data_IF_001538533797
#
_entry.id   IF_001538533797
#
_cell.length_a   1.000
_cell.length_b   1.000
_cell.length_c   1.000
_cell.angle_alpha   90.00
_cell.angle_beta   90.00
_cell.angle_gamma   90.00
#
_symmetry.space_group_name_H-M   'P 1'
#
loop_
_entity.id
_entity.type
_entity.pdbx_description
1 polymer ?
#
# COMPACT_ATOMS: atom_id res chain seq x y z
N UNK A 1 -68.79 15.21 -9.60
CA UNK A 1 -67.80 14.79 -8.38
C UNK A 1 -66.09 15.12 -9.29
N UNK A 2 -65.64 15.62 -8.91
CA UNK A 2 -64.35 16.58 -9.41
C UNK A 2 -63.13 15.72 -8.62
N UNK A 3 -62.75 15.48 -10.01
CA UNK A 3 -60.99 14.88 -8.36
C UNK A 3 -59.69 14.90 -9.89
N UNK A 4 -59.35 16.60 -9.55
CA UNK A 4 -58.44 17.32 -10.06
C UNK A 4 -56.92 16.34 -10.62
N UNK A 5 -56.76 16.01 -11.91
CA UNK A 5 -55.49 15.60 -12.07
C UNK A 5 -54.21 16.28 -11.89
N UNK A 6 -53.47 16.23 -11.19
CA UNK A 6 -51.87 16.91 -10.50
C UNK A 6 -50.84 16.80 -11.66
N UNK A 7 -50.89 17.98 -12.53
CA UNK A 7 -49.62 18.11 -13.35
C UNK A 7 -48.64 18.54 -12.43
N UNK A 8 -47.17 17.70 -12.11
CA UNK A 8 -45.86 18.01 -12.07
C UNK A 8 -45.47 19.12 -13.05
N UNK A 9 -45.18 20.18 -12.46
CA UNK A 9 -44.44 21.56 -12.99
C UNK A 9 -42.81 20.63 -13.53
N UNK A 10 -42.38 20.58 -15.11
CA UNK A 10 -41.36 20.81 -15.81
C UNK A 10 -40.46 21.59 -15.41
N UNK A 11 -39.79 21.47 -13.91
CA UNK A 11 -38.53 22.50 -13.75
C UNK A 11 -37.17 22.28 -14.15
N UNK A 12 -36.78 22.98 -14.64
CA UNK A 12 -35.63 22.92 -15.68
C UNK A 12 -34.42 21.91 -15.22
N UNK A 13 -34.14 20.96 -15.54
CA UNK A 13 -33.15 20.17 -15.64
C UNK A 13 -32.09 20.51 -16.76
N UNK A 14 -30.80 21.02 -15.90
CA UNK A 14 -29.66 21.37 -16.65
C UNK A 14 -29.14 19.55 -17.32
N UNK A 15 -28.93 20.00 -18.34
CA UNK A 15 -28.36 18.63 -19.17
C UNK A 15 -27.21 18.28 -18.46
N UNK A 16 -27.75 16.95 -17.47
CA UNK A 16 -26.04 16.28 -16.80
C UNK A 16 -25.70 15.51 -18.01
N UNK A 17 -24.62 16.01 -18.99
CA UNK A 17 -23.61 15.75 -19.60
C UNK A 17 -23.20 14.09 -18.99
N UNK A 18 -23.49 13.17 -19.31
CA UNK A 18 -23.24 11.88 -19.03
C UNK A 18 -21.38 11.91 -19.30
N UNK A 19 -20.59 11.65 -17.93
CA UNK A 19 -19.08 11.93 -17.87
C UNK A 19 -18.67 10.29 -19.00
N UNK A 20 -18.11 11.29 -20.14
CA UNK A 20 -17.47 10.32 -21.47
C UNK A 20 -16.95 9.15 -20.52
N UNK A 21 -17.55 8.39 -21.05
CA UNK A 21 -16.85 7.03 -20.58
C UNK A 21 -15.69 6.74 -21.12
N UNK A 22 -14.52 7.00 -20.52
CA UNK A 22 -13.21 6.80 -20.67
C UNK A 22 -12.91 5.52 -21.01
N UNK A 23 -12.59 4.58 -21.81
CA UNK A 23 -12.02 3.09 -22.13
C UNK A 23 -11.24 2.66 -20.46
N UNK A 24 -11.72 1.27 -19.87
CA UNK A 24 -11.05 1.67 -18.42
C UNK A 24 -9.61 1.20 -18.59
N UNK A 25 -8.80 2.24 -17.95
CA UNK A 25 -7.46 2.24 -18.11
C UNK A 25 -7.01 1.16 -17.30
N UNK A 26 -6.07 0.07 -18.40
CA UNK A 26 -5.22 -0.97 -17.79
C UNK A 26 -3.71 -0.64 -17.34
N UNK A 27 -3.12 -1.26 -16.54
CA UNK A 27 -1.86 -1.40 -16.31
C UNK A 27 -1.06 -2.19 -17.36
N UNK A 28 -0.40 -1.20 -18.08
CA UNK A 28 0.64 -1.67 -19.24
C UNK A 28 1.32 -2.97 -18.69
N UNK A 29 1.81 -3.28 -18.08
CA UNK A 29 2.50 -4.48 -17.79
C UNK A 29 2.12 -5.47 -16.55
N UNK A 30 2.39 -6.12 -16.03
CA UNK A 30 1.84 -7.60 -14.63
C UNK A 30 2.43 -6.55 -13.42
N UNK A 31 1.60 -7.05 -12.55
CA UNK A 31 1.87 -5.84 -11.28
C UNK A 31 2.78 -6.24 -10.77
N UNK A 32 3.76 -7.44 -10.83
CA UNK A 32 4.82 -7.68 -10.39
C UNK A 32 6.05 -7.04 -11.09
N UNK A 33 5.81 -6.84 -12.32
CA UNK A 33 7.18 -6.54 -13.02
C UNK A 33 7.29 -4.91 -12.69
N UNK A 34 6.18 -4.27 -12.65
CA UNK A 34 5.61 -2.48 -12.43
C UNK A 34 5.88 -2.73 -11.02
N UNK A 35 6.17 -3.49 -9.96
CA UNK A 35 5.71 -3.18 -8.62
C UNK A 35 7.45 -3.06 -8.51
N UNK A 36 8.52 -4.22 -9.27
CA UNK A 36 9.67 -4.46 -9.17
C UNK A 36 10.67 -3.03 -9.51
N UNK A 37 10.33 -2.62 -10.51
CA UNK A 37 10.55 -1.19 -10.89
C UNK A 37 10.24 -0.42 -10.31
N UNK A 38 9.32 0.34 -9.55
CA UNK A 38 9.37 0.84 -8.95
C UNK A 38 9.86 1.08 -7.60
N UNK A 39 10.06 -0.40 -7.61
CA UNK A 39 11.06 -0.52 -5.76
C UNK A 39 12.51 -0.04 -6.33
N UNK A 40 13.34 -0.74 -7.40
CA UNK A 40 14.30 -0.28 -8.00
C UNK A 40 14.32 1.14 -7.89
N UNK A 41 13.74 1.87 -8.74
CA UNK A 41 13.79 3.36 -8.99
C UNK A 41 13.50 4.20 -7.36
N UNK A 42 13.25 3.46 -6.74
CA UNK A 42 13.14 4.46 -4.93
C UNK A 42 14.05 3.90 -4.48
N UNK A 43 14.90 2.63 -4.72
CA UNK A 43 16.27 2.28 -4.11
C UNK A 43 15.54 1.47 -2.83
N UNK A 44 14.94 0.86 -2.59
CA UNK A 44 14.26 0.34 -1.78
C UNK A 44 14.56 -1.58 -2.12
N UNK A 45 15.48 -1.69 -1.14
CA UNK A 45 16.74 -2.86 -0.86
C UNK A 45 15.73 -4.15 -0.46
N UNK A 46 15.40 -5.56 -0.33
CA UNK A 46 15.07 -6.28 0.41
C UNK A 46 14.26 -7.50 -0.84
N UNK A 47 13.41 -8.48 -0.06
CA UNK A 47 12.92 -9.53 -0.61
C UNK A 47 11.26 -8.62 -0.99
N UNK A 48 11.10 -8.64 -2.00
CA UNK A 48 9.75 -8.12 -2.51
C UNK A 48 8.52 -9.01 -2.25
N UNK A 49 7.53 -9.13 -1.86
CA UNK A 49 6.43 -9.96 -1.65
C UNK A 49 5.46 -9.93 -2.70
N UNK A 50 4.99 -11.01 -3.16
CA UNK A 50 3.84 -11.52 -4.07
C UNK A 50 2.63 -10.45 -3.64
N UNK A 51 1.37 -10.03 -4.47
CA UNK A 51 0.67 -9.26 -3.75
C UNK A 51 -0.38 -9.65 -2.53
N UNK A 52 -0.04 -8.92 -1.68
CA UNK A 52 -0.99 -9.64 -0.69
C UNK A 52 -1.90 -8.89 -0.39
N UNK A 53 -2.78 -8.90 0.78
CA UNK A 53 -3.91 -8.32 1.58
C UNK A 53 -3.63 -7.76 3.05
N UNK A 54 -3.34 -6.26 3.19
CA UNK A 54 -2.83 -6.14 4.65
C UNK A 54 -3.89 -5.27 4.71
N UNK A 55 -4.31 -5.17 6.17
CA UNK A 55 -5.37 -4.01 6.66
C UNK A 55 -6.55 -3.78 5.94
N UNK A 56 -6.78 -4.96 4.94
CA UNK A 56 -8.17 -4.75 4.45
C UNK A 56 -7.85 -4.01 2.86
N UNK A 57 -6.31 -3.91 2.53
CA UNK A 57 -5.80 -3.15 1.20
C UNK A 57 -4.60 -4.31 0.24
N UNK A 58 -5.03 -4.36 -0.75
CA UNK A 58 -4.47 -4.91 -1.58
C UNK A 58 -2.74 -4.00 -1.85
N UNK A 59 -1.43 -4.28 -1.38
CA UNK A 59 -0.39 -3.95 -1.86
C UNK A 59 0.72 -5.14 -2.21
N UNK A 60 1.83 -4.64 -2.48
CA UNK A 60 3.23 -5.56 -2.75
C UNK A 60 4.14 -4.83 -1.46
N UNK A 61 4.52 -5.64 -0.80
CA UNK A 61 5.32 -5.18 0.55
C UNK A 61 6.79 -5.93 -0.04
N UNK A 62 7.90 -4.79 0.28
CA UNK A 62 9.31 -4.97 0.34
C UNK A 62 9.96 -5.07 1.69
N UNK A 63 10.66 -5.96 1.96
CA UNK A 63 11.40 -5.83 3.41
C UNK A 63 12.56 -7.02 3.53
N UNK A 64 13.31 -6.57 4.31
CA UNK A 64 14.48 -6.84 4.43
C UNK A 64 14.64 -7.59 5.82
N UNK A 65 15.20 -9.23 5.98
CA UNK A 65 15.32 -9.99 7.00
C UNK A 65 16.60 -9.54 7.35
N UNK A 66 16.40 -9.70 8.94
CA UNK A 66 16.92 -8.99 9.88
C UNK A 66 17.64 -10.35 10.25
N UNK A 67 18.64 -10.52 9.73
CA UNK A 67 19.53 -12.23 9.70
C UNK A 67 19.57 -12.27 11.15
N UNK A 68 20.47 -11.68 11.92
CA UNK A 68 20.54 -12.39 13.40
C UNK A 68 19.58 -12.75 14.36
N UNK A 69 17.96 -11.66 14.21
CA UNK A 69 16.91 -11.94 15.04
C UNK A 69 16.52 -13.29 14.03
N UNK A 70 16.85 -13.26 12.67
CA UNK A 70 15.97 -14.61 12.44
C UNK A 70 16.32 -15.92 13.13
N UNK A 71 17.99 -15.54 12.85
CA UNK A 71 19.45 -16.98 13.64
C UNK A 71 18.71 -17.12 14.99
N UNK A 72 18.46 -16.02 15.52
CA UNK A 72 17.66 -16.49 17.29
C UNK A 72 16.67 -17.27 17.14
N UNK A 73 15.70 -16.50 16.26
CA UNK A 73 14.58 -17.46 16.18
C UNK A 73 14.47 -18.77 16.14
N UNK A 74 15.37 -18.73 15.21
CA UNK A 74 15.98 -20.58 14.59
C UNK A 74 16.00 -21.39 15.49
N UNK A 75 17.12 -20.78 16.27
CA UNK A 75 17.30 -21.61 17.59
C UNK A 75 16.73 -21.71 18.71
N UNK A 76 16.12 -20.70 18.66
CA UNK A 76 15.00 -20.68 19.87
C UNK A 76 14.14 -21.75 19.19
N UNK A 77 13.67 -21.54 18.45
CA UNK A 77 12.10 -22.89 17.72
C UNK A 77 11.15 -21.96 18.00
N UNK A 78 11.28 -20.13 17.35
CA UNK A 78 10.12 -19.27 17.33
C UNK A 78 10.16 -18.64 15.80
N UNK A 79 8.79 -20.19 15.41
CA UNK A 79 8.34 -19.25 13.92
C UNK A 79 7.34 -17.76 14.52
N UNK A 80 7.37 -17.41 12.87
CA UNK A 80 6.08 -16.12 12.71
C UNK A 80 4.95 -16.47 13.70
N UNK A 81 4.41 -15.44 14.10
CA UNK A 81 2.84 -15.58 14.90
C UNK A 81 2.12 -14.50 14.23
N UNK A 82 1.30 -15.11 13.51
CA UNK A 82 0.46 -14.65 12.65
C UNK A 82 -0.96 -14.01 13.45
N UNK A 83 -1.27 -14.65 14.36
CA UNK A 83 -2.47 -14.21 15.37
C UNK A 83 -2.43 -13.16 16.04
N UNK A 84 -3.10 -11.86 15.44
CA UNK A 84 -3.00 -10.41 15.63
C UNK A 84 -3.58 -10.27 17.42
N UNK A 85 -4.48 -11.29 18.06
CA UNK A 85 -4.89 -11.29 19.00
C UNK A 85 -3.58 -11.77 20.28
N UNK A 86 -2.54 -12.57 19.67
CA UNK A 86 -1.66 -12.98 20.39
C UNK A 86 -0.47 -12.06 20.57
N UNK A 87 -0.12 -11.24 19.50
CA UNK A 87 0.77 -10.30 19.36
C UNK A 87 0.85 -8.85 20.03
N UNK A 88 -1.37 -8.78 19.95
CA UNK A 88 -1.29 -7.35 20.88
C UNK A 88 -0.83 -7.57 22.69
N UNK A 89 -0.57 -9.06 23.07
CA UNK A 89 -0.20 -8.99 24.28
C UNK A 89 1.55 -8.98 24.61
N UNK A 90 2.10 -8.88 23.15
CA UNK A 90 3.67 -8.72 23.46
C UNK A 90 4.10 -7.33 23.67
N UNK A 91 3.23 -6.29 23.66
CA UNK A 91 3.43 -4.86 23.92
C UNK A 91 3.05 -4.44 25.21
N UNK A 92 2.88 -5.72 26.02
CA UNK A 92 2.62 -5.52 27.51
C UNK A 92 3.85 -5.63 28.12
N UNK A 93 3.84 -4.19 29.28
CA UNK A 93 5.10 -4.34 29.98
C UNK A 93 5.75 -5.36 30.69
N UNK A 94 5.05 -6.30 31.24
CA UNK A 94 5.10 -7.89 31.23
C UNK A 94 5.87 -8.66 30.65
N UNK A 95 5.38 -8.78 29.27
CA UNK A 95 6.20 -9.57 28.30
C UNK A 95 7.65 -8.74 27.97
N UNK A 96 7.66 -7.49 28.46
CA UNK A 96 9.23 -6.85 27.66
C UNK A 96 10.66 -7.85 28.26
N UNK A 97 11.28 -8.07 27.23
CA UNK A 97 12.42 -8.78 27.03
C UNK A 97 11.90 -10.33 26.40
N UNK A 98 10.76 -10.59 26.65
CA UNK A 98 10.40 -12.12 26.71
C UNK A 98 9.57 -12.77 25.59
N UNK A 99 9.76 -11.03 24.55
CA UNK A 99 8.76 -11.71 22.87
C UNK A 99 9.92 -12.11 22.10
N UNK A 100 9.79 -12.72 21.33
CA UNK A 100 10.81 -12.75 20.20
C UNK A 100 11.34 -11.59 19.14
N UNK A 101 12.51 -11.33 19.20
CA UNK A 101 13.06 -10.04 18.41
C UNK A 101 12.26 -9.95 17.40
N UNK A 102 11.83 -8.69 16.35
CA UNK A 102 11.64 -8.61 15.31
C UNK A 102 12.49 -9.51 14.25
N UNK A 103 12.16 -10.07 13.15
CA UNK A 103 12.84 -10.88 12.55
C UNK A 103 13.06 -10.05 10.88
N UNK A 104 12.05 -9.04 10.65
CA UNK A 104 12.03 -8.42 10.07
C UNK A 104 11.65 -6.65 9.65
N UNK A 105 12.08 -6.35 8.94
CA UNK A 105 12.42 -4.61 8.82
C UNK A 105 11.12 -4.08 7.37
N UNK A 106 10.36 -3.83 7.80
CA UNK A 106 9.59 -3.43 6.58
C UNK A 106 9.90 -2.11 5.76
N UNK A 107 10.53 -2.00 4.61
CA UNK A 107 11.35 -0.98 4.01
C UNK A 107 10.49 -0.24 3.14
N UNK A 108 8.77 -1.05 2.51
CA UNK A 108 8.57 -0.18 1.69
C UNK A 108 7.00 -0.81 1.71
N UNK A 109 6.02 -0.20 1.05
CA UNK A 109 4.45 -0.69 0.54
C UNK A 109 4.23 -0.46 -0.93
N UNK A 110 3.75 -0.81 -1.98
CA UNK A 110 3.37 -0.20 -3.17
C UNK A 110 1.89 -0.71 -3.35
N UNK A 111 1.27 0.24 -3.73
CA UNK A 111 0.29 -0.41 -4.35
C UNK A 111 0.11 0.11 -6.38
N UNK A 112 -0.36 -0.73 -7.09
CA UNK A 112 -0.38 -0.51 -8.38
C UNK A 112 -2.27 -0.25 -8.66
N UNK A 113 -2.54 0.61 -9.28
CA UNK A 113 -3.82 0.73 -9.61
C UNK A 113 -4.00 1.53 -10.85
N UNK A 114 -5.16 1.33 -11.65
CA UNK A 114 -5.90 1.85 -13.18
C UNK A 114 -5.85 3.61 -12.32
N UNK A 115 -6.70 3.80 -11.13
CA UNK A 115 -6.90 4.62 -10.38
C UNK A 115 -6.30 4.90 -9.33
N UNK A 116 -5.80 6.61 -9.26
CA UNK A 116 -4.93 7.01 -8.45
C UNK A 116 -5.56 7.38 -6.67
N UNK A 117 -6.91 7.30 -6.58
CA UNK A 117 -7.21 7.31 -5.48
C UNK A 117 -7.59 5.57 -5.10
N UNK A 118 -7.42 4.75 -5.57
CA UNK A 118 -7.50 3.20 -4.81
C UNK A 118 -6.32 2.76 -4.99
N UNK A 119 -5.52 3.69 -5.51
CA UNK A 119 -4.27 3.37 -5.21
C UNK A 119 -3.57 4.00 -3.91
N UNK A 120 -3.66 5.39 -3.59
CA UNK A 120 -3.79 5.98 -1.98
C UNK A 120 -4.55 5.37 -1.38
N UNK A 121 -5.64 5.06 -1.11
CA UNK A 121 -6.03 4.46 -0.30
C UNK A 121 -6.14 3.08 0.21
N UNK A 122 -5.02 2.55 -0.86
CA UNK A 122 -4.06 1.32 -0.74
C UNK A 122 -3.37 1.59 0.75
N UNK A 123 -2.40 2.65 0.09
CA UNK A 123 -0.82 2.06 0.98
C UNK A 123 -0.99 3.49 1.93
N UNK A 124 -1.74 4.10 2.35
CA UNK A 124 -2.00 5.23 3.22
C UNK A 124 -1.76 4.76 4.35
N UNK A 125 -2.62 3.62 4.34
CA UNK A 125 -2.42 3.31 6.31
C UNK A 125 -1.29 2.66 6.73
N UNK A 126 -0.14 2.35 5.37
CA UNK A 126 1.00 2.26 5.92
C UNK A 126 1.87 3.60 5.88
N UNK A 127 1.78 4.49 5.65
CA UNK A 127 3.04 5.92 5.31
C UNK A 127 3.09 6.03 7.17
N UNK A 128 2.61 5.70 7.67
CA UNK A 128 3.10 5.98 9.57
C UNK A 128 3.95 4.76 9.66
N UNK A 129 4.62 4.12 9.05
CA UNK A 129 5.02 2.56 9.38
C UNK A 129 5.98 2.36 8.46
N UNK A 130 6.12 2.65 7.16
CA UNK A 130 7.39 1.82 6.06
C UNK A 130 7.10 3.21 5.28
N UNK A 131 8.01 2.88 3.91
CA UNK A 131 7.56 4.33 2.59
C UNK A 131 6.75 3.36 1.45
N UNK A 132 5.80 4.22 0.87
CA UNK A 132 5.12 4.07 0.81
C UNK A 132 5.01 4.70 -0.99
N UNK A 133 4.58 3.90 -1.63
CA UNK A 133 4.56 3.99 -3.47
C UNK A 133 3.20 3.70 -3.91
N UNK A 134 3.22 4.74 -4.99
CA UNK A 134 1.54 4.06 -5.78
C UNK A 134 2.33 4.00 -7.20
N UNK A 135 1.67 3.05 -8.02
CA UNK A 135 1.81 3.19 -9.33
C UNK A 135 0.62 3.25 -10.61
N UNK A 136 0.46 4.15 -11.16
CA UNK A 136 -0.49 4.12 -12.16
C UNK A 136 0.42 4.33 -13.48
N UNK A 137 -1.31 3.91 -14.62
CA UNK A 137 -0.57 4.28 -16.00
C UNK A 137 -0.37 5.80 -16.19
N UNK A 138 0.37 5.82 -17.19
CA UNK A 138 0.87 7.05 -17.52
C UNK A 138 -0.31 8.12 -18.01
N UNK A 139 -1.94 6.97 -18.74
CA UNK A 139 -2.74 8.05 -19.35
C UNK A 139 -3.60 8.59 -17.70
N UNK A 140 -3.74 7.96 -16.65
CA UNK A 140 -3.58 8.70 -15.31
C UNK A 140 -3.05 10.43 -15.42
N UNK A 141 -2.48 10.34 -15.47
CA UNK A 141 -1.52 11.44 -15.46
C UNK A 141 -1.47 12.98 -16.24
N UNK A 142 -2.09 12.79 -17.82
CA UNK A 142 -2.81 13.53 -18.45
C UNK A 142 -4.02 14.48 -18.01
N UNK A 143 -4.49 13.85 -16.80
CA UNK A 143 -5.77 14.62 -16.24
C UNK A 143 -5.72 16.00 -15.54
N UNK A 144 -6.48 16.77 -14.89
CA UNK A 144 -5.91 17.85 -14.37
C UNK A 144 -6.58 17.40 -12.48
N UNK A 145 -6.74 16.56 -12.86
CA UNK A 145 -7.76 16.02 -11.35
C UNK A 145 -6.20 15.21 -10.81
N UNK A 146 -5.16 14.38 -11.77
CA UNK A 146 -3.77 13.64 -11.06
C UNK A 146 -2.41 15.08 -10.84
N UNK A 147 -2.64 16.26 -11.50
CA UNK A 147 -1.75 16.96 -10.49
C UNK A 147 -2.60 17.89 -9.41
N UNK A 148 -4.05 18.34 -9.77
CA UNK A 148 -5.08 18.61 -8.74
C UNK A 148 -5.01 18.26 -7.52
N UNK A 149 -5.42 17.11 -7.61
CA UNK A 149 -5.69 16.45 -6.35
C UNK A 149 -4.89 14.95 -6.16
N UNK A 150 -4.19 14.49 -6.90
CA UNK A 150 -3.22 12.92 -6.89
C UNK A 150 -2.21 13.44 -5.83
N UNK A 151 -1.39 14.65 -6.91
CA UNK A 151 0.17 14.64 -6.39
C UNK A 151 0.09 15.64 -4.80
N UNK A 152 -0.75 16.63 -4.68
CA UNK A 152 -1.65 17.19 -3.74
C UNK A 152 -1.52 16.23 -2.65
N UNK A 153 -2.54 15.39 -2.57
CA UNK A 153 -3.05 14.05 -1.54
C UNK A 153 -1.39 13.30 -1.16
N UNK A 154 -0.77 12.65 -2.26
CA UNK A 154 0.17 12.30 -2.13
C UNK A 154 1.30 12.57 -1.30
N UNK A 155 1.58 13.86 -1.72
CA UNK A 155 2.57 14.84 -1.00
C UNK A 155 2.35 15.12 0.23
N UNK A 156 0.93 15.26 0.87
CA UNK A 156 0.64 15.29 2.40
C UNK A 156 0.78 14.25 2.93
N UNK A 157 0.43 12.85 2.47
CA UNK A 157 0.26 11.82 3.40
C UNK A 157 2.19 11.07 3.17
N UNK A 158 2.79 12.01 2.27
CA UNK A 158 4.31 11.32 2.04
C UNK A 158 4.68 9.91 1.05
N UNK A 159 3.51 10.18 0.63
CA UNK A 159 3.40 8.76 -0.62
C UNK A 159 3.92 9.01 -2.14
N UNK A 160 4.57 8.05 -2.56
CA UNK A 160 5.86 8.64 -3.41
C UNK A 160 4.36 8.39 -4.96
N UNK A 161 4.81 8.96 -6.12
CA UNK A 161 3.87 8.37 -7.14
C UNK A 161 4.45 8.20 -8.38
N UNK A 162 4.30 7.18 -8.80
CA UNK A 162 5.46 6.57 -10.18
C UNK A 162 4.04 6.20 -11.57
N UNK A 163 4.53 6.86 -12.67
CA UNK A 163 3.75 6.41 -13.79
C UNK A 163 4.22 5.23 -14.53
N UNK A 164 3.28 4.31 -14.37
CA UNK A 164 3.58 2.70 -15.27
C UNK A 164 3.79 3.66 -16.91
N UNK A 165 4.55 3.41 -17.60
CA UNK A 165 4.51 3.86 -19.41
C UNK A 165 4.04 2.49 -20.09
N UNK A 166 3.66 2.95 -21.32
CA UNK A 166 3.29 1.41 -22.36
C UNK A 166 4.11 0.09 -22.55
N UNK A 167 5.61 0.49 -22.59
CA UNK A 167 6.91 -0.19 -22.64
C UNK A 167 6.71 -1.19 -20.87
N UNK A 168 6.04 -0.98 -20.33
CA UNK A 168 6.58 -1.11 -18.46
C UNK A 168 7.34 -1.36 -17.89
N UNK A 169 8.08 0.23 -18.08
CA UNK A 169 9.08 1.39 -17.51
C UNK A 169 7.98 2.18 -16.29
N UNK A 170 8.91 2.65 -15.65
CA UNK A 170 8.12 3.43 -14.11
C UNK A 170 9.26 4.79 -14.57
N UNK A 171 8.07 5.70 -14.14
CA UNK A 171 8.82 7.20 -14.39
C UNK A 171 8.10 7.59 -12.85
N UNK A 172 9.50 8.45 -12.15
CA UNK A 172 9.07 9.11 -10.53
C UNK A 172 8.32 10.31 -11.22
N UNK A 173 7.13 10.77 -10.91
CA UNK A 173 6.61 12.11 -10.69
C UNK A 173 6.46 12.69 -9.53
N UNK A 174 6.25 12.11 -8.58
CA UNK A 174 6.68 12.84 -6.93
C UNK A 174 7.67 11.54 -6.08
N UNK A 175 8.67 12.00 -5.43
CA UNK A 175 9.10 11.44 -4.76
C UNK A 175 8.30 12.15 -3.25
N UNK A 176 8.70 10.61 -2.23
CA UNK A 176 7.30 10.43 -1.15
C UNK A 176 8.52 11.19 -0.19
N UNK A 177 7.99 10.96 1.29
CA UNK A 177 8.91 11.13 2.27
C UNK A 177 8.88 9.91 3.05
N UNK A 178 10.06 9.65 3.32
CA UNK A 178 9.93 8.71 4.77
C UNK A 178 8.94 8.91 5.88
N UNK A 179 8.77 7.41 6.39
CA UNK A 179 7.78 7.76 7.51
C UNK A 179 8.69 8.38 8.54
N UNK A 180 8.03 9.13 9.84
CA UNK A 180 8.89 10.03 10.57
C UNK A 180 9.21 9.30 11.62
N UNK A 181 10.84 9.21 12.11
CA UNK A 181 11.28 8.62 13.06
C UNK A 181 10.73 8.73 14.62
N UNK A 182 9.50 8.11 14.60
CA UNK A 182 9.03 7.75 15.61
C UNK A 182 9.12 6.34 16.49
N UNK A 183 9.52 6.26 17.62
CA UNK A 183 9.47 4.69 18.42
C UNK A 183 8.06 3.91 17.85
N UNK A 184 7.70 3.53 17.12
CA UNK A 184 7.22 2.56 16.23
C UNK A 184 7.01 0.95 16.76
N UNK A 185 8.26 0.67 17.45
CA UNK A 185 8.19 -0.72 17.97
C UNK A 185 7.38 -1.44 18.76
N UNK A 186 6.57 -0.04 19.41
CA UNK A 186 5.41 -0.54 20.56
C UNK A 186 4.09 -0.50 19.85
N UNK A 187 4.20 -0.62 18.69
CA UNK A 187 2.92 -0.48 18.24
C UNK A 187 2.29 -1.78 17.78
N UNK A 188 1.30 -2.05 18.04
CA UNK A 188 0.75 -3.84 18.23
C UNK A 188 0.81 -4.02 16.67
N UNK A 189 0.12 -3.03 16.04
CA UNK A 189 -0.16 -3.31 14.43
C UNK A 189 1.14 -3.69 13.33
N UNK A 190 2.42 -2.94 13.67
CA UNK A 190 3.49 -2.42 13.12
C UNK A 190 3.87 -4.06 13.42
N UNK A 191 4.20 -4.36 14.91
CA UNK A 191 4.41 -6.16 15.56
C UNK A 191 4.03 -6.77 14.88
N UNK A 192 2.83 -6.75 14.39
CA UNK A 192 1.56 -7.89 13.98
C UNK A 192 2.43 -8.04 12.45
N UNK A 193 2.36 -6.61 11.77
CA UNK A 193 2.84 -6.81 10.56
C UNK A 193 4.33 -7.08 9.57
N UNK A 194 4.79 -7.21 10.84
CA UNK A 194 6.13 -7.41 10.70
C UNK A 194 6.44 -9.30 10.94
N UNK A 195 5.69 -9.63 11.51
CA UNK A 195 5.27 -10.98 11.73
C UNK A 195 4.61 -11.72 10.75
N UNK A 196 3.54 -11.18 9.72
CA UNK A 196 2.72 -11.33 8.87
C UNK A 196 3.95 -11.51 7.66
N UNK A 197 4.65 -10.31 7.57
CA UNK A 197 5.63 -9.91 6.18
C UNK A 197 7.04 -11.44 6.58
N UNK A 198 7.09 -11.57 7.38
CA UNK A 198 8.26 -12.79 8.21
C UNK A 198 7.86 -13.99 7.40
N UNK A 199 6.42 -13.94 8.31
CA UNK A 199 5.57 -15.82 7.61
C UNK A 199 6.12 -15.78 6.19
N UNK A 200 5.55 -14.50 5.56
CA UNK A 200 4.71 -14.39 4.03
C UNK A 200 6.66 -14.40 3.40
N UNK A 201 7.92 -13.92 3.72
CA UNK A 201 9.55 -14.22 3.30
C UNK A 201 9.48 -15.83 4.04
N UNK A 202 9.32 -16.46 4.51
CA UNK A 202 9.39 -17.89 4.74
C UNK A 202 9.08 -18.73 4.23
N UNK A 203 7.93 -18.25 3.40
CA UNK A 203 7.02 -19.62 2.61
C UNK A 203 7.80 -19.27 1.41
N UNK A 204 7.90 -18.15 0.69
CA UNK A 204 8.98 -17.58 -0.38
C UNK A 204 10.10 -18.31 -0.90
N UNK A 205 10.94 -18.63 0.71
CA UNK A 205 12.32 -18.74 0.67
C UNK A 205 12.36 -20.95 0.48
N UNK A 206 11.39 -21.05 0.97
CA UNK A 206 10.71 -23.08 1.07
C UNK A 206 10.22 -23.80 -0.22
N UNK A 207 10.19 -22.49 -1.02
CA UNK A 207 9.69 -23.04 -2.57
C UNK A 207 10.39 -23.24 -3.58
#
# INVERSE_FOLDING_TARGET
MSRTTGQPTVQGGLPVIPARSIAPVELPAPPEHLAARAADLLGWGGVMLPPMTLLGRRVVMVAELITDAHAERLALGCPPVTDRTTVSTWVWPELAGMVPAPAVRLVGAIALSRHWRTALTSVVPFSRFTNTAVVVPSAVAEGDDFLANCLMRAGHYGVSVATAQDQGSVELTLRGRPPQDFPIEQEVTVRWLREVVYDRILATTVS
#
